data_IF_219963328099
#
_entry.id   IF_219963328099
#
_cell.length_a   1.000
_cell.length_b   1.000
_cell.length_c   1.000
_cell.angle_alpha   90.00
_cell.angle_beta   90.00
_cell.angle_gamma   90.00
#
_symmetry.space_group_name_H-M   'P 1'
#
loop_
_entity.id
_entity.type
_entity.pdbx_description
1 polymer ?
#
# COMPACT_ATOMS: atom_id res chain seq x y z
N UNK A 1 -15.83 4.07 -1.40
CA UNK A 1 -15.56 4.21 -2.49
C UNK A 1 -14.67 3.49 -3.21
N UNK A 2 -15.57 2.93 -4.22
CA UNK A 2 -14.77 1.82 -4.98
C UNK A 2 -13.64 2.33 -5.75
N UNK A 3 -12.74 1.55 -6.59
CA UNK A 3 -11.65 2.20 -7.44
C UNK A 3 -11.66 1.29 -8.45
N UNK A 4 -12.84 1.63 -9.92
CA UNK A 4 -11.95 1.64 -10.90
C UNK A 4 -10.65 1.63 -11.35
N UNK A 5 -10.58 0.57 -11.78
CA UNK A 5 -9.04 0.30 -12.22
C UNK A 5 -9.38 0.95 -13.98
N UNK A 6 -8.32 1.21 -14.50
CA UNK A 6 -8.38 2.07 -16.01
C UNK A 6 -7.71 0.86 -16.59
N UNK A 7 -8.53 0.04 -17.41
CA UNK A 7 -8.07 -1.32 -17.46
C UNK A 7 -7.38 -1.00 -19.36
N UNK A 8 -7.31 0.10 -19.79
CA UNK A 8 -6.60 0.57 -20.98
C UNK A 8 -5.34 0.79 -21.05
N UNK A 9 -4.40 0.77 -19.83
CA UNK A 9 -3.27 0.96 -19.46
C UNK A 9 -2.50 -0.37 -19.71
N UNK A 10 -3.30 -1.33 -19.56
CA UNK A 10 -3.26 -2.64 -18.92
C UNK A 10 -3.30 -3.76 -20.06
N UNK A 11 -3.64 -3.38 -21.78
CA UNK A 11 -4.53 -4.27 -22.58
C UNK A 11 -3.74 -5.43 -22.65
N UNK A 12 -2.17 -5.90 -22.41
CA UNK A 12 -2.00 -6.61 -22.23
C UNK A 12 -1.54 -7.47 -20.19
N UNK A 13 -1.48 -6.61 -19.64
CA UNK A 13 -1.42 -7.73 -18.65
C UNK A 13 -2.29 -8.29 -17.72
N UNK A 14 -2.43 -9.46 -17.69
CA UNK A 14 -2.75 -10.32 -17.17
C UNK A 14 -3.10 -9.55 -15.90
N UNK A 15 -4.76 -9.97 -15.44
CA UNK A 15 -4.97 -9.35 -13.93
C UNK A 15 -3.70 -10.57 -13.28
N UNK A 16 -3.08 -9.12 -12.19
CA UNK A 16 -2.14 -9.43 -11.42
C UNK A 16 -3.13 -10.26 -10.44
N UNK A 17 -3.27 -11.30 -10.17
CA UNK A 17 -3.99 -12.23 -9.16
C UNK A 17 -3.00 -12.38 -8.15
N UNK A 18 -3.31 -11.60 -7.00
CA UNK A 18 -2.25 -11.09 -6.01
C UNK A 18 -2.09 -13.04 -5.03
N UNK A 19 -1.28 -13.78 -5.73
CA UNK A 19 -0.62 -14.71 -5.50
C UNK A 19 -0.40 -15.28 -3.96
N UNK A 20 0.13 -14.39 -3.31
CA UNK A 20 0.75 -14.44 -2.27
C UNK A 20 0.47 -13.69 -0.85
N UNK A 21 -0.40 -15.06 -0.16
CA UNK A 21 -1.44 -14.89 0.94
C UNK A 21 -0.38 -15.02 2.28
N UNK A 22 1.12 -15.52 1.76
CA UNK A 22 1.87 -15.22 3.06
C UNK A 22 1.98 -14.51 4.82
N UNK A 23 1.64 -13.53 3.80
CA UNK A 23 1.49 -11.85 5.49
C UNK A 23 0.03 -12.56 6.24
N UNK A 24 -1.36 -12.59 5.14
CA UNK A 24 -2.33 -13.50 5.97
C UNK A 24 -2.64 -14.47 6.44
N UNK A 25 -1.55 -14.85 6.12
CA UNK A 25 -1.04 -16.29 7.35
C UNK A 25 -0.40 -16.02 8.80
N UNK A 26 0.16 -14.90 8.91
CA UNK A 26 0.93 -14.43 9.95
C UNK A 26 -0.46 -13.62 10.50
N UNK A 27 -0.53 -12.53 9.76
CA UNK A 27 -1.60 -11.64 10.19
C UNK A 27 -3.09 -11.79 9.66
N UNK A 28 -3.62 -11.96 10.81
CA UNK A 28 -5.77 -12.24 10.20
C UNK A 28 -6.01 -11.16 9.27
N UNK A 29 -5.74 -10.12 9.38
CA UNK A 29 -6.14 -8.94 8.67
C UNK A 29 -4.83 -7.43 8.76
N UNK A 30 -4.75 -6.66 8.04
CA UNK A 30 -4.31 -5.25 7.72
C UNK A 30 -5.03 -4.32 8.39
N UNK A 31 -4.37 -3.16 9.18
CA UNK A 31 -4.87 -2.54 10.18
C UNK A 31 -6.30 -2.12 9.79
N UNK A 32 -6.98 -1.63 10.38
CA UNK A 32 -8.37 -1.20 9.98
C UNK A 32 -7.80 0.90 9.84
N UNK A 33 -8.44 1.74 8.94
CA UNK A 33 -8.18 3.22 8.53
C UNK A 33 -8.17 3.76 10.46
N UNK A 34 -9.43 3.41 11.11
CA UNK A 34 -8.89 3.61 12.47
C UNK A 34 -8.01 3.64 13.50
N UNK A 35 -7.96 2.30 13.50
CA UNK A 35 -6.18 1.63 14.26
C UNK A 35 -5.14 2.53 13.95
N UNK A 36 -5.01 2.82 12.50
CA UNK A 36 -3.96 3.20 11.58
C UNK A 36 -4.08 4.93 11.95
N UNK A 37 -5.72 5.65 12.08
CA UNK A 37 -5.21 7.03 12.97
C UNK A 37 -5.19 7.19 14.65
N UNK A 38 -5.43 6.09 14.77
CA UNK A 38 -5.51 5.93 16.67
C UNK A 38 -3.93 5.83 16.76
N UNK A 39 -3.02 4.92 15.85
CA UNK A 39 -2.07 4.76 16.64
C UNK A 39 -0.77 5.71 15.70
N UNK A 40 -1.33 7.25 15.17
CA UNK A 40 -0.25 7.97 14.41
C UNK A 40 -0.25 8.83 15.63
N UNK A 41 0.85 9.12 16.55
CA UNK A 41 1.47 9.96 17.50
C UNK A 41 2.03 11.00 16.69
N UNK A 42 2.03 11.26 15.22
CA UNK A 42 2.69 12.49 15.07
C UNK A 42 1.31 12.97 13.69
N UNK A 43 0.04 13.59 14.42
CA UNK A 43 -0.94 14.28 13.42
C UNK A 43 0.01 15.31 13.31
N UNK A 44 0.90 15.42 11.81
CA UNK A 44 1.08 16.72 11.29
C UNK A 44 -0.10 17.91 11.40
N UNK A 45 0.15 19.06 11.84
CA UNK A 45 -1.06 19.77 11.90
C UNK A 45 -1.02 20.19 9.86
N UNK A 46 -0.24 20.06 9.39
CA UNK A 46 -0.03 20.06 8.23
C UNK A 46 -0.91 19.01 7.22
N UNK A 47 -1.91 19.74 6.75
CA UNK A 47 -2.20 18.77 6.00
C UNK A 47 -1.63 17.84 4.73
N UNK A 48 -0.58 18.71 4.48
CA UNK A 48 -0.16 18.41 3.21
C UNK A 48 1.31 17.57 3.25
N UNK A 49 0.90 16.98 4.68
CA UNK A 49 2.15 16.04 4.98
C UNK A 49 1.94 14.77 5.28
N UNK A 50 2.07 13.14 4.03
CA UNK A 50 1.60 12.09 4.75
C UNK A 50 1.52 11.60 5.99
N UNK A 51 0.88 11.45 6.21
CA UNK A 51 1.11 10.77 8.36
C UNK A 51 1.39 9.30 7.75
N UNK A 52 2.81 8.89 8.06
CA UNK A 52 2.96 7.79 7.97
C UNK A 52 2.92 6.40 9.22
N UNK A 53 2.49 5.85 9.56
CA UNK A 53 2.10 5.05 10.45
C UNK A 53 2.76 3.62 10.82
N UNK A 54 3.77 3.46 11.84
CA UNK A 54 4.75 1.83 11.37
C UNK A 54 3.64 0.55 12.12
N UNK A 55 3.58 -0.61 11.97
CA UNK A 55 3.09 -1.77 13.09
C UNK A 55 4.18 -2.35 12.74
N UNK A 56 4.89 -2.67 13.94
CA UNK A 56 6.41 -3.42 13.65
C UNK A 56 6.01 -4.83 13.88
N UNK A 57 4.85 -5.38 14.77
CA UNK A 57 4.80 -6.61 14.88
C UNK A 57 4.14 -7.23 13.77
N UNK A 58 3.69 -6.41 12.86
CA UNK A 58 2.63 -6.91 11.56
C UNK A 58 4.25 -6.95 10.56
N UNK A 59 4.99 -6.10 10.76
CA UNK A 59 6.13 -5.37 10.15
C UNK A 59 5.55 -4.73 8.92
N UNK A 60 4.84 -3.89 8.90
CA UNK A 60 3.85 -2.86 7.59
C UNK A 60 3.88 -1.65 8.13
N UNK A 61 4.43 -0.87 7.30
CA UNK A 61 3.79 0.76 7.71
C UNK A 61 2.62 1.15 6.67
N UNK A 62 1.80 2.45 7.30
CA UNK A 62 0.75 2.67 6.76
C UNK A 62 1.13 4.35 6.13
N UNK A 63 0.91 4.31 5.01
CA UNK A 63 0.82 6.16 4.59
C UNK A 63 -0.43 6.48 4.01
N UNK A 64 -1.08 7.39 4.83
CA UNK A 64 -2.22 8.14 4.68
C UNK A 64 -2.23 9.68 5.02
N UNK A 65 -3.50 10.62 4.38
CA UNK A 65 -3.36 12.01 4.30
C UNK A 65 -4.41 12.43 3.13
N UNK A 66 -4.24 13.47 2.85
CA UNK A 66 -4.80 13.84 1.49
C UNK A 66 -4.35 13.98 0.41
N UNK A 67 -2.74 13.85 0.57
CA UNK A 67 -1.28 14.20 -0.28
C UNK A 67 -0.93 12.77 -0.97
N UNK A 68 -1.63 11.63 -0.17
CA UNK A 68 -1.55 10.45 -0.42
C UNK A 68 -2.26 9.76 -1.64
N UNK A 69 -1.60 9.67 -2.91
CA UNK A 69 -2.60 9.03 -4.17
C UNK A 69 -2.00 7.70 -3.86
N UNK A 70 -3.18 6.72 -4.27
CA UNK A 70 -3.02 5.47 -5.23
C UNK A 70 -1.79 5.38 -6.52
N UNK A 71 -1.69 6.62 -7.07
CA UNK A 71 -0.53 6.18 -7.71
C UNK A 71 0.99 6.17 -7.34
N UNK A 72 1.55 6.74 -6.02
CA UNK A 72 2.32 5.98 -5.18
C UNK A 72 2.39 4.38 -5.13
N UNK A 73 1.41 3.43 -4.92
CA UNK A 73 1.41 2.72 -4.95
C UNK A 73 1.20 1.54 -6.47
N UNK A 74 0.73 2.55 -7.07
CA UNK A 74 1.10 1.55 -8.71
C UNK A 74 2.37 1.83 -9.33
N UNK A 75 2.93 2.83 -8.52
CA UNK A 75 4.40 3.11 -9.22
C UNK A 75 5.31 2.01 -8.48
N UNK A 76 5.48 1.54 -6.90
CA UNK A 76 5.65 0.65 -6.42
C UNK A 76 5.30 -0.89 -7.30
N UNK A 77 4.19 -1.08 -7.40
CA UNK A 77 3.82 -2.20 -7.75
C UNK A 77 4.47 -2.47 -9.13
N UNK A 78 4.67 -1.59 -10.53
CA UNK A 78 5.37 -1.76 -11.52
C UNK A 78 6.86 -1.92 -11.07
N UNK A 79 7.59 -0.89 -10.34
CA UNK A 79 9.11 -1.49 -9.70
C UNK A 79 8.88 -2.52 -9.81
N UNK A 80 8.06 -3.19 -8.88
CA UNK A 80 7.96 -4.88 -8.46
C UNK A 80 7.98 -5.61 -9.78
N UNK A 81 6.96 -5.42 -10.18
CA UNK A 81 6.76 -6.23 -11.33
C UNK A 81 8.35 -6.41 -12.38
N UNK A 82 8.81 -5.21 -13.31
CA UNK A 82 9.44 -5.29 -13.98
C UNK A 82 10.97 -5.57 -13.60
N UNK A 83 11.11 -4.88 -12.16
CA UNK A 83 12.74 -4.64 -11.26
C UNK A 83 13.25 -5.78 -10.23
N UNK A 84 12.00 -6.74 -10.30
CA UNK A 84 11.51 -7.63 -9.00
C UNK A 84 13.39 -8.36 -8.48
N UNK A 85 13.64 -8.26 -9.72
CA UNK A 85 15.35 -9.16 -9.04
C UNK A 85 16.54 -8.25 -8.73
N UNK A 86 16.29 -7.29 -9.15
CA UNK A 86 17.34 -6.06 -8.87
C UNK A 86 17.38 -4.89 -8.17
N UNK A 87 15.80 -4.50 -7.89
CA UNK A 87 15.50 -3.67 -6.57
C UNK A 87 14.14 -4.09 -5.52
N UNK A 88 14.64 -4.24 -4.09
CA UNK A 88 13.75 -4.67 -3.50
C UNK A 88 12.63 -3.58 -2.99
N UNK A 89 11.68 -3.69 -3.00
CA UNK A 89 10.35 -2.90 -3.12
C UNK A 89 9.07 -3.57 -2.19
N UNK A 90 8.55 -2.76 -1.10
CA UNK A 90 7.53 -3.02 -0.05
C UNK A 90 6.61 -3.91 -0.74
N UNK A 91 5.73 -5.02 -0.47
CA UNK A 91 4.50 -5.16 -1.05
C UNK A 91 3.24 -4.07 -0.71
N UNK A 92 2.99 -3.99 -1.82
CA UNK A 92 1.70 -2.96 -2.09
C UNK A 92 -0.07 -3.60 -1.15
N UNK A 93 -0.29 -3.20 -0.58
CA UNK A 93 -1.73 -3.90 -0.65
C UNK A 93 -2.83 -2.46 -0.38
N UNK A 94 -4.00 -2.86 -0.93
CA UNK A 94 -5.10 -1.95 -1.22
C UNK A 94 -6.06 -2.15 -0.92
#
# INVERSE_FOLDING_TARGET
MAIVVDQRLFSDAKPAIFRDPSFFVTNSRLPTPQEGRAAATLSSDNPCIATTVVFPLQSLFVKYGPQVKSLEGQCVHLVKYHLASSVPVPKVYG
#
